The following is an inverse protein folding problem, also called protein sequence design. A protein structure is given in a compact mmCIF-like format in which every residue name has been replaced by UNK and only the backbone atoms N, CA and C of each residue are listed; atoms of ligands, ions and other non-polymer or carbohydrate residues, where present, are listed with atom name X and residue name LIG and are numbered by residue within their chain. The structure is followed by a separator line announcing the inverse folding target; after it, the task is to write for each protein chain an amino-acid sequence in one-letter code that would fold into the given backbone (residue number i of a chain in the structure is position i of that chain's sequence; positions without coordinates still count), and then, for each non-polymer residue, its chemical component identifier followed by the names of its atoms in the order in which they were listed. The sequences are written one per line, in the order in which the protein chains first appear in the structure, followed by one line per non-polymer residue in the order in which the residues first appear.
data_IF_317530973055
#
_entry.id   IF_317530973055
#
_cell.length_a   1.000
_cell.length_b   1.000
_cell.length_c   1.000
_cell.angle_alpha   90.00
_cell.angle_beta   90.00
_cell.angle_gamma   90.00
#
_symmetry.space_group_name_H-M   'P 1'
#
loop_
_entity.id
_entity.type
_entity.pdbx_description
1 polymer ?
#
# COMPACT_ATOMS: atom_id res chain seq x y z
N UNK A 1 0.11 3.00 14.71
CA UNK A 1 0.44 2.25 15.63
C UNK A 1 1.47 1.03 15.19
N UNK A 2 1.16 0.25 14.20
CA UNK A 2 1.91 -1.12 13.42
C UNK A 2 3.50 -0.83 13.46
N UNK A 3 3.02 0.65 12.40
CA UNK A 3 4.34 1.24 11.83
C UNK A 3 5.32 2.07 12.32
N UNK A 4 4.73 2.97 13.66
CA UNK A 4 5.17 3.50 14.20
C UNK A 4 6.02 2.77 15.37
N UNK A 5 5.46 1.19 15.49
CA UNK A 5 6.58 0.50 16.53
C UNK A 5 7.16 0.15 16.26
N UNK A 6 7.29 -0.13 14.81
CA UNK A 6 8.16 -0.39 13.98
C UNK A 6 9.88 0.66 13.55
N UNK A 7 9.22 1.92 13.26
CA UNK A 7 10.16 3.19 13.36
C UNK A 7 10.68 2.82 14.90
N UNK A 8 9.84 3.18 15.78
CA UNK A 8 10.53 2.94 17.57
C UNK A 8 11.70 2.03 17.44
N UNK A 9 11.61 0.81 16.87
CA UNK A 9 12.21 -0.63 16.94
C UNK A 9 13.55 -0.66 16.06
N UNK A 10 13.47 0.27 14.86
CA UNK A 10 14.18 0.65 14.25
C UNK A 10 15.58 1.43 14.27
N UNK A 11 14.77 2.41 15.13
CA UNK A 11 15.47 3.71 15.80
C UNK A 11 16.30 3.36 17.12
N UNK A 12 16.20 2.30 17.69
CA UNK A 12 16.68 1.57 18.80
C UNK A 12 17.33 0.50 19.12
N UNK A 13 17.43 0.02 17.43
CA UNK A 13 18.03 -1.17 16.99
C UNK A 13 19.75 -0.04 16.63
N UNK A 14 18.98 0.86 15.75
CA UNK A 14 20.22 1.48 14.82
C UNK A 14 20.95 1.99 16.27
N UNK A 15 20.32 2.68 17.24
CA UNK A 15 21.37 3.37 18.15
C UNK A 15 22.19 2.20 19.04
N UNK A 16 21.48 1.27 18.72
CA UNK A 16 22.54 0.09 19.78
C UNK A 16 24.10 -0.76 18.50
N UNK A 17 23.64 -0.33 17.15
CA UNK A 17 24.29 -1.14 16.37
C UNK A 17 25.53 0.27 15.75
N UNK A 18 25.47 0.98 16.09
CA UNK A 18 26.28 2.73 15.90
C UNK A 18 27.56 2.60 17.10
N UNK A 19 28.53 2.55 15.97
CA UNK A 19 29.70 2.62 16.92
C UNK A 19 29.88 3.64 18.00
N UNK A 20 29.22 5.00 17.62
CA UNK A 20 29.84 6.18 18.25
C UNK A 20 28.74 5.85 19.75
N UNK A 21 27.48 5.41 19.79
CA UNK A 21 27.24 4.99 21.08
C UNK A 21 27.10 4.07 21.78
N UNK A 22 28.14 2.78 21.39
CA UNK A 22 28.59 1.38 21.94
C UNK A 22 28.44 1.19 23.33
N UNK A 23 28.95 2.62 24.29
CA UNK A 23 29.51 2.53 25.06
C UNK A 23 28.20 2.95 25.89
N UNK A 24 27.43 3.78 25.77
CA UNK A 24 25.90 4.25 26.22
C UNK A 24 25.10 3.33 26.00
N UNK A 25 25.17 2.62 24.88
CA UNK A 25 23.57 1.58 24.14
C UNK A 25 24.10 0.46 24.59
N UNK A 26 25.40 0.30 25.30
CA UNK A 26 25.48 -1.65 25.85
C UNK A 26 24.38 -2.36 26.62
N UNK A 27 24.35 -1.09 27.63
CA UNK A 27 22.88 -1.70 28.37
C UNK A 27 21.56 -1.45 28.23
N UNK A 28 21.11 -0.77 27.14
CA UNK A 28 19.86 -0.48 26.64
C UNK A 28 19.68 -2.17 26.12
N UNK A 29 18.11 -2.38 26.39
CA UNK A 29 17.70 -2.93 26.17
C UNK A 29 15.96 -2.65 25.37
N UNK A 30 15.45 -3.24 24.21
CA UNK A 30 15.05 -2.77 23.46
C UNK A 30 13.12 -2.44 24.48
N UNK A 31 13.03 -1.02 24.76
CA UNK A 31 11.82 -0.85 25.42
C UNK A 31 10.72 -1.98 24.94
N UNK A 32 10.59 -1.80 23.22
CA UNK A 32 9.24 -2.25 22.81
C UNK A 32 9.07 -4.57 22.72
N UNK A 33 8.19 -4.10 23.62
CA UNK A 33 8.33 -5.32 24.07
C UNK A 33 6.98 -6.26 23.25
N UNK A 34 6.67 -7.59 22.99
CA UNK A 34 5.68 -8.45 22.21
C UNK A 34 4.15 -7.52 22.77
N UNK A 35 3.95 -7.24 23.97
CA UNK A 35 2.98 -7.32 24.36
C UNK A 35 2.46 -5.70 24.30
N UNK A 36 3.29 -5.30 23.51
CA UNK A 36 2.92 -3.84 22.89
C UNK A 36 2.60 -3.48 21.04
N UNK A 37 2.82 -4.75 20.75
CA UNK A 37 2.57 -4.97 19.43
C UNK A 37 0.74 -5.54 19.59
N UNK A 38 0.84 -6.64 20.36
CA UNK A 38 -0.53 -6.95 21.02
C UNK A 38 -1.60 -6.22 21.52
N UNK A 39 -1.44 -5.15 22.09
CA UNK A 39 -1.99 -3.73 22.63
C UNK A 39 -2.28 -2.81 20.98
N UNK A 40 -1.92 -2.83 19.98
CA UNK A 40 -2.19 -2.43 19.08
C UNK A 40 -3.57 -3.23 18.53
N UNK A 41 -4.03 -3.98 18.92
CA UNK A 41 -4.84 -5.10 18.18
C UNK A 41 -6.14 -4.92 18.63
N UNK A 42 -7.10 -3.90 18.21
CA UNK A 42 -8.79 -4.17 19.36
C UNK A 42 -8.98 -4.71 19.49
N UNK A 43 -9.02 -4.93 17.81
CA UNK A 43 -10.12 -6.08 17.55
C UNK A 43 -9.26 -7.16 16.17
N UNK A 44 -9.06 -8.35 16.68
CA UNK A 44 -8.86 -9.07 14.95
C UNK A 44 -9.66 -8.90 13.78
N UNK A 45 -9.29 -8.74 12.83
CA UNK A 45 -9.95 -8.78 11.62
C UNK A 45 -10.72 -9.88 11.66
N UNK A 46 -12.01 -9.98 11.55
CA UNK A 46 -12.89 -10.97 11.28
C UNK A 46 -12.59 -11.65 10.00
N UNK A 47 -12.49 -11.51 9.12
CA UNK A 47 -11.86 -11.56 8.25
C UNK A 47 -10.35 -12.26 7.83
N UNK A 48 -10.26 -13.44 7.37
CA UNK A 48 -8.73 -14.06 6.65
C UNK A 48 -8.22 -12.79 5.91
N UNK A 49 -6.86 -12.77 5.23
CA UNK A 49 -6.89 -12.34 4.34
C UNK A 49 -7.39 -12.80 2.88
N UNK A 50 -7.38 -13.88 3.06
CA UNK A 50 -7.41 -14.81 1.75
C UNK A 50 -8.84 -14.81 1.10
N UNK A 51 -9.70 -14.94 2.26
CA UNK A 51 -11.38 -14.28 2.17
C UNK A 51 -11.64 -12.66 1.90
N UNK A 52 -10.50 -11.52 1.48
CA UNK A 52 -10.88 -10.84 0.75
C UNK A 52 -10.16 -10.51 -0.81
N UNK A 53 -9.64 -11.57 -1.52
CA UNK A 53 -9.48 -11.58 -2.45
C UNK A 53 -10.85 -11.93 -3.73
N UNK A 54 -11.07 -10.58 -4.61
CA UNK A 54 -12.17 -10.75 -5.25
C UNK A 54 -11.78 -12.03 -6.56
N UNK A 55 -12.98 -12.90 -6.57
CA UNK A 55 -12.76 -13.52 -7.90
C UNK A 55 -13.30 -12.73 -8.93
N UNK A 56 -12.81 -13.55 -10.05
CA UNK A 56 -12.80 -12.78 -11.54
C UNK A 56 -14.53 -12.60 -11.72
N UNK A 57 -15.52 -13.76 -11.36
CA UNK A 57 -16.61 -13.37 -11.35
C UNK A 57 -17.20 -12.29 -10.58
N UNK A 58 -16.77 -12.02 -9.48
CA UNK A 58 -17.13 -10.94 -8.78
C UNK A 58 -16.61 -9.74 -9.03
N UNK A 59 -15.66 -9.80 -10.00
CA UNK A 59 -14.70 -8.39 -10.53
C UNK A 59 -16.12 -8.26 -11.70
N UNK A 60 -16.05 -8.95 -12.79
CA UNK A 60 -17.32 -8.82 -13.87
C UNK A 60 -18.74 -8.11 -13.37
N UNK A 61 -19.37 -8.99 -12.11
CA UNK A 61 -20.25 -8.32 -11.50
C UNK A 61 -20.15 -6.90 -11.22
N UNK A 62 -19.00 -7.09 -10.62
CA UNK A 62 -18.99 -5.52 -10.14
C UNK A 62 -18.55 -4.16 -11.32
N UNK A 63 -17.89 -4.75 -12.50
CA UNK A 63 -17.88 -3.66 -13.74
C UNK A 63 -19.38 -3.57 -14.58
N UNK A 64 -19.87 -4.52 -14.20
CA UNK A 64 -21.13 -4.17 -14.75
C UNK A 64 -22.57 -3.86 -14.00
N UNK A 65 -22.41 -3.32 -12.64
CA UNK A 65 -23.03 -2.06 -12.09
C UNK A 65 -22.88 -0.86 -11.94
N UNK A 66 -21.38 -0.48 -12.49
CA UNK A 66 -20.68 0.91 -12.69
C UNK A 66 -21.53 1.47 -13.94
N UNK A 67 -22.35 2.51 -13.12
CA UNK A 67 -23.17 3.07 -14.65
C UNK A 67 -22.29 4.07 -15.28
N UNK A 68 -21.38 5.03 -14.45
CA UNK A 68 -20.59 5.87 -15.13
C UNK A 68 -19.75 4.84 -16.16
N UNK A 69 -19.42 4.76 -17.30
CA UNK A 69 -18.42 4.35 -18.56
C UNK A 69 -16.98 5.08 -17.68
N UNK A 70 -16.81 5.97 -17.52
CA UNK A 70 -15.53 6.51 -17.13
C UNK A 70 -14.78 5.59 -16.02
N UNK A 71 -15.33 5.51 -15.14
CA UNK A 71 -15.64 4.60 -13.99
C UNK A 71 -14.82 3.32 -13.91
N UNK A 72 -16.01 2.29 -15.06
CA UNK A 72 -16.14 1.31 -15.08
C UNK A 72 -14.80 0.88 -16.08
N UNK A 73 -14.33 1.96 -17.17
CA UNK A 73 -13.08 1.33 -17.64
C UNK A 73 -12.10 1.78 -17.25
N UNK A 74 -11.85 3.22 -15.96
CA UNK A 74 -10.57 2.93 -15.18
C UNK A 74 -10.57 1.66 -14.26
N UNK A 75 -11.46 0.92 -13.97
CA UNK A 75 -11.54 -0.01 -12.99
C UNK A 75 -11.63 -1.32 -13.71
N UNK A 76 -11.75 -1.60 -15.02
CA UNK A 76 -11.10 -2.80 -15.52
C UNK A 76 -9.64 -2.32 -16.07
N UNK A 77 -9.16 -1.37 -16.30
CA UNK A 77 -8.07 -1.21 -16.90
C UNK A 77 -7.02 -1.41 -15.26
N UNK A 78 -7.31 -1.05 -14.80
CA UNK A 78 -6.55 -0.96 -12.83
C UNK A 78 -6.41 -3.07 -13.01
N UNK A 79 -8.01 -3.59 -12.56
CA UNK A 79 -7.85 -4.80 -13.01
C UNK A 79 -7.02 -6.15 -13.58
N UNK A 80 -6.86 -5.48 -15.40
CA UNK A 80 -5.98 -6.30 -15.66
C UNK A 80 -4.86 -5.60 -15.99
N UNK A 81 -4.33 -4.33 -15.36
CA UNK A 81 -2.82 -3.93 -15.61
C UNK A 81 -2.51 -4.45 -13.99
N UNK A 82 -3.67 -5.30 -13.25
CA UNK A 82 -2.70 -5.23 -11.73
C UNK A 82 -2.54 -4.31 -11.16
N UNK A 83 -3.03 -2.63 -11.80
CA UNK A 83 -2.24 -1.18 -11.13
C UNK A 83 -3.25 -0.91 -10.24
N UNK A 84 -1.84 -0.04 -9.07
CA UNK A 84 -2.49 0.70 -7.90
C UNK A 84 -3.34 1.69 -8.67
N UNK A 85 -4.20 2.23 -8.24
CA UNK A 85 -5.21 3.34 -8.26
C UNK A 85 -4.71 4.64 -9.19
N UNK A 86 -3.84 5.13 -8.28
CA UNK A 86 -2.64 6.17 -8.76
C UNK A 86 -2.43 5.86 -9.89
N UNK A 87 -1.30 5.00 -9.95
CA UNK A 87 -1.29 4.14 -11.77
C UNK A 87 -1.83 4.28 -12.88
N UNK A 88 -2.84 3.92 -12.35
CA UNK A 88 -3.90 3.74 -13.40
C UNK A 88 -4.77 4.86 -13.81
N UNK A 89 -4.86 5.66 -12.36
CA UNK A 89 -5.48 7.32 -13.36
C UNK A 89 -4.41 8.01 -13.69
N UNK A 90 -3.14 8.21 -13.80
CA UNK A 90 -2.09 8.78 -13.89
C UNK A 90 -1.85 8.48 -15.48
N UNK A 91 -2.03 7.25 -16.07
CA UNK A 91 -2.12 6.90 -17.51
C UNK A 91 -2.05 8.26 -18.38
N UNK A 92 -0.91 8.17 -19.05
CA UNK A 92 -0.82 9.78 -20.38
C UNK A 92 -0.69 8.71 -21.53
N UNK A 93 -1.71 9.19 -22.62
CA UNK A 93 -1.65 8.91 -24.16
C UNK A 93 -0.73 8.38 -24.65
N UNK A 94 0.89 9.22 -24.30
CA UNK A 94 2.13 8.82 -25.07
C UNK A 94 2.91 7.60 -24.70
N UNK A 95 2.33 7.33 -23.18
CA UNK A 95 2.61 5.60 -23.08
C UNK A 95 2.00 4.50 -23.26
N UNK A 96 0.92 4.82 -23.81
CA UNK A 96 0.24 3.67 -24.75
C UNK A 96 0.92 3.41 -25.99
N UNK A 97 1.29 2.19 -25.94
CA UNK A 97 1.71 1.47 -27.63
C UNK A 97 1.08 0.27 -28.04
N UNK A 98 0.07 1.42 -28.84
CA UNK A 98 -0.71 -0.39 -29.31
C UNK A 98 -0.54 -1.03 -30.56
N UNK A 99 0.75 -0.59 -31.14
CA UNK A 99 1.50 -1.51 -32.49
C UNK A 99 2.26 -2.89 -31.26
N UNK A 100 2.34 -2.37 -30.16
CA UNK A 100 3.24 -3.05 -29.78
C UNK A 100 2.22 -3.80 -28.24
N UNK A 101 1.16 -3.54 -27.90
CA UNK A 101 0.32 -4.01 -27.14
C UNK A 101 0.50 -3.55 -25.71
N UNK A 102 1.55 -2.49 -25.50
CA UNK A 102 2.32 -2.37 -24.47
C UNK A 102 1.73 -0.88 -23.50
N UNK A 103 1.66 -0.80 -22.00
CA UNK A 103 1.23 0.85 -21.68
C UNK A 103 2.03 0.37 -20.68
N UNK A 104 2.95 1.65 -20.84
CA UNK A 104 4.10 1.99 -19.93
C UNK A 104 3.38 2.89 -18.53
N UNK A 105 3.75 2.23 -17.22
CA UNK A 105 3.54 3.04 -16.53
C UNK A 105 4.39 3.90 -15.88
N UNK A 106 4.63 5.16 -16.23
CA UNK A 106 5.69 6.56 -15.76
C UNK A 106 5.01 6.99 -14.48
N UNK A 107 3.97 7.62 -14.97
CA UNK A 107 3.36 8.77 -14.31
C UNK A 107 2.36 7.91 -13.05
N UNK A 108 2.08 8.92 -12.01
CA UNK A 108 0.81 8.32 -10.95
C UNK A 108 0.50 9.38 -10.14
N UNK A 109 -0.75 9.27 -10.38
CA UNK A 109 -1.35 10.70 -9.41
C UNK A 109 -1.26 10.78 -8.43
N UNK A 110 -0.63 12.22 -7.79
CA UNK A 110 -1.00 12.37 -6.46
C UNK A 110 -2.26 13.29 -5.95
N UNK A 111 -3.40 12.65 -5.00
CA UNK A 111 -4.31 14.03 -5.04
C UNK A 111 -3.49 14.59 -4.36
N UNK A 112 -3.72 15.97 -4.84
CA UNK A 112 -3.36 17.22 -4.18
C UNK A 112 -4.11 17.81 -3.27
N UNK A 113 -4.85 18.06 -1.75
CA UNK A 113 -5.48 18.39 -0.95
C UNK A 113 -5.29 19.86 -0.68
N UNK A 114 -5.15 20.67 -2.13
CA UNK A 114 -4.97 22.01 -1.84
C UNK A 114 -6.10 22.55 -1.59
N UNK A 115 -7.16 22.58 -0.32
CA UNK A 115 -8.13 24.03 -0.09
C UNK A 115 -6.82 25.07 0.35
N UNK A 116 -6.95 25.88 -0.55
CA UNK A 116 -6.57 27.35 -0.18
C UNK A 116 -7.48 27.58 0.81
#
# INVERSE_FOLDING_TARGET
MDNELRIFTTMFNWYQEEEEFLKESFKLVSPIRRRHKAAGYIKESPVKPEVKKITPENAFKFFANISDIVYRDLAMLQYYCAARIQEAAGIQIPNIHFDQNLLVIREVISWCNHSK
#
